data_IF_001636611191
#
_entry.id   IF_001636611191
#
_cell.length_a   1.000
_cell.length_b   1.000
_cell.length_c   1.000
_cell.angle_alpha   90.00
_cell.angle_beta   90.00
_cell.angle_gamma   90.00
#
_symmetry.space_group_name_H-M   'P 1'
#
loop_
_entity.id
_entity.type
_entity.pdbx_description
1 polymer ?
2 non-polymer ?
3 non-polymer ?
4 water ?
#
# COMPACT_ATOMS: atom_id res chain seq x y z
N UNK A 1 0.17 -20.60 8.09
CA UNK A 1 1.35 -19.72 8.10
C UNK A 1 2.31 -20.00 6.93
N UNK A 2 1.93 -20.88 5.95
CA UNK A 2 2.66 -20.73 4.70
C UNK A 2 2.49 -19.30 4.17
N UNK A 3 3.47 -18.85 3.41
CA UNK A 3 3.34 -17.55 2.71
C UNK A 3 2.06 -17.55 1.87
N UNK A 4 1.32 -16.42 1.88
CA UNK A 4 0.13 -16.24 1.11
C UNK A 4 0.29 -15.30 -0.07
N UNK A 5 -0.34 -15.64 -1.19
CA UNK A 5 -0.33 -14.80 -2.41
C UNK A 5 -0.90 -13.44 -2.14
N UNK A 6 -0.43 -12.50 -2.93
CA UNK A 6 -0.89 -11.11 -2.78
C UNK A 6 -2.05 -10.83 -3.75
N UNK A 7 -3.12 -10.20 -3.23
CA UNK A 7 -4.21 -9.85 -4.12
C UNK A 7 -3.98 -8.49 -4.81
N UNK A 8 -4.96 -8.03 -5.63
CA UNK A 8 -4.70 -6.83 -6.47
C UNK A 8 -4.45 -5.57 -5.63
N UNK A 9 -5.21 -5.46 -4.54
CA UNK A 9 -5.06 -4.23 -3.72
C UNK A 9 -3.65 -4.22 -3.09
N UNK A 10 -3.24 -5.37 -2.61
CA UNK A 10 -1.90 -5.50 -1.98
C UNK A 10 -0.78 -5.20 -3.00
N UNK A 11 -0.88 -5.72 -4.23
CA UNK A 11 0.14 -5.34 -5.23
C UNK A 11 0.09 -3.87 -5.62
N UNK A 12 -1.15 -3.35 -5.79
CA UNK A 12 -1.28 -1.94 -6.22
C UNK A 12 -0.71 -1.01 -5.12
N UNK A 13 -0.92 -1.39 -3.84
CA UNK A 13 -0.35 -0.64 -2.72
C UNK A 13 1.21 -0.58 -2.92
N UNK A 14 1.83 -1.74 -3.15
CA UNK A 14 3.25 -1.76 -3.30
C UNK A 14 3.64 -0.85 -4.45
N UNK A 15 2.99 -0.97 -5.60
CA UNK A 15 3.50 -0.19 -6.74
C UNK A 15 3.37 1.32 -6.45
N UNK A 16 2.23 1.74 -5.87
CA UNK A 16 2.12 3.18 -5.64
C UNK A 16 3.06 3.69 -4.56
N UNK A 17 3.34 2.90 -3.53
CA UNK A 17 4.24 3.35 -2.47
C UNK A 17 5.65 3.41 -3.01
N UNK A 18 6.02 2.44 -3.85
CA UNK A 18 7.38 2.53 -4.40
C UNK A 18 7.53 3.73 -5.34
N UNK A 19 6.52 4.09 -6.11
CA UNK A 19 6.64 5.37 -6.85
C UNK A 19 6.72 6.56 -5.93
N UNK A 20 5.89 6.59 -4.86
CA UNK A 20 5.93 7.74 -3.99
C UNK A 20 7.31 7.92 -3.39
N UNK A 21 7.94 6.81 -2.99
CA UNK A 21 9.16 6.90 -2.21
C UNK A 21 10.44 6.98 -3.08
N UNK A 22 10.33 6.70 -4.40
CA UNK A 22 11.54 6.60 -5.26
C UNK A 22 11.49 7.43 -6.53
N UNK A 23 10.30 7.73 -7.06
CA UNK A 23 10.25 8.47 -8.36
C UNK A 23 10.67 9.92 -8.15
N UNK A 24 11.60 10.40 -8.95
CA UNK A 24 12.00 11.80 -8.77
C UNK A 24 10.84 12.76 -9.05
N UNK A 25 10.95 13.99 -8.53
CA UNK A 25 9.90 14.99 -8.73
C UNK A 25 10.48 16.04 -9.68
N UNK A 26 9.65 16.91 -10.27
CA UNK A 26 10.21 17.94 -11.12
C UNK A 26 10.68 17.52 -12.47
N UNK A 27 11.71 18.18 -12.98
CA UNK A 27 12.02 18.06 -14.38
C UNK A 27 12.66 16.70 -14.72
N UNK A 28 13.16 16.00 -13.70
CA UNK A 28 13.76 14.71 -14.07
C UNK A 28 12.78 13.52 -13.94
N UNK A 29 11.57 13.80 -13.54
CA UNK A 29 10.60 12.71 -13.30
C UNK A 29 10.29 12.00 -14.61
N UNK A 30 10.09 12.78 -15.69
CA UNK A 30 9.43 12.19 -16.89
C UNK A 30 10.28 10.99 -17.45
N UNK A 31 11.60 11.07 -17.43
CA UNK A 31 12.39 9.94 -17.95
C UNK A 31 12.24 8.68 -17.11
N UNK A 32 12.28 8.84 -15.79
CA UNK A 32 12.10 7.67 -14.92
C UNK A 32 10.67 7.15 -15.01
N UNK A 33 9.70 8.07 -14.94
CA UNK A 33 8.29 7.57 -15.03
C UNK A 33 7.99 6.83 -16.32
N UNK A 34 8.43 7.38 -17.47
CA UNK A 34 8.11 6.69 -18.71
C UNK A 34 8.75 5.29 -18.80
N UNK A 35 9.96 5.13 -18.26
CA UNK A 35 10.65 3.80 -18.26
C UNK A 35 9.97 2.89 -17.20
N UNK A 36 9.91 3.33 -15.94
CA UNK A 36 9.32 2.42 -14.91
C UNK A 36 7.84 2.05 -15.23
N UNK A 37 7.03 2.98 -15.78
CA UNK A 37 5.61 2.65 -16.06
C UNK A 37 5.47 1.57 -17.16
N UNK A 38 6.53 1.43 -17.98
CA UNK A 38 6.65 0.43 -19.05
C UNK A 38 7.35 -0.84 -18.53
N UNK A 39 7.53 -0.89 -17.18
CA UNK A 39 8.25 -2.01 -16.52
C UNK A 39 9.67 -2.21 -17.13
N UNK A 40 10.35 -1.09 -17.44
CA UNK A 40 11.75 -1.13 -17.82
C UNK A 40 12.57 -0.70 -16.63
N UNK A 41 13.43 -1.60 -16.19
CA UNK A 41 14.29 -1.29 -14.96
C UNK A 41 15.54 -0.51 -15.44
N UNK A 42 15.24 0.68 -15.92
CA UNK A 42 16.29 1.58 -16.47
C UNK A 42 16.03 2.98 -15.91
N UNK A 43 17.00 3.90 -15.97
CA UNK A 43 18.41 3.65 -16.25
C UNK A 43 19.06 2.86 -15.12
N UNK A 44 20.31 2.40 -15.34
CA UNK A 44 21.05 1.73 -14.32
C UNK A 44 21.69 2.78 -13.43
N UNK A 45 21.00 3.21 -12.37
CA UNK A 45 21.59 4.16 -11.44
C UNK A 45 20.99 3.90 -10.07
N UNK A 46 21.49 4.65 -9.06
CA UNK A 46 21.07 4.41 -7.68
C UNK A 46 19.60 4.61 -7.45
N UNK A 47 19.03 5.55 -8.20
CA UNK A 47 17.57 5.86 -8.10
C UNK A 47 16.79 4.57 -8.47
N UNK A 48 17.15 4.03 -9.60
CA UNK A 48 16.42 2.82 -10.07
C UNK A 48 16.78 1.62 -9.18
N UNK A 49 18.02 1.48 -8.71
CA UNK A 49 18.34 0.34 -7.92
C UNK A 49 17.47 0.31 -6.67
N UNK A 50 17.29 1.43 -6.02
CA UNK A 50 16.52 1.40 -4.79
C UNK A 50 15.04 1.19 -5.10
N UNK A 51 14.57 1.73 -6.24
CA UNK A 51 13.17 1.45 -6.64
C UNK A 51 12.95 -0.07 -6.82
N UNK A 52 13.90 -0.72 -7.49
CA UNK A 52 13.76 -2.15 -7.77
C UNK A 52 13.74 -2.89 -6.43
N UNK A 53 14.62 -2.53 -5.48
CA UNK A 53 14.62 -3.20 -4.21
C UNK A 53 13.30 -2.97 -3.50
N UNK A 54 12.74 -1.76 -3.67
CA UNK A 54 11.43 -1.46 -2.98
C UNK A 54 10.34 -2.39 -3.56
N UNK A 55 10.33 -2.58 -4.88
CA UNK A 55 9.24 -3.38 -5.52
C UNK A 55 9.44 -4.85 -5.16
N UNK A 56 10.69 -5.31 -5.16
CA UNK A 56 10.94 -6.72 -4.87
C UNK A 56 10.57 -7.02 -3.42
N UNK A 57 10.93 -6.06 -2.52
CA UNK A 57 10.56 -6.25 -1.11
C UNK A 57 9.03 -6.24 -0.88
N UNK A 58 8.37 -5.30 -1.56
CA UNK A 58 6.92 -5.14 -1.34
C UNK A 58 6.13 -6.32 -1.87
N UNK A 59 6.56 -6.84 -3.03
CA UNK A 59 5.91 -8.02 -3.60
C UNK A 59 6.33 -9.30 -2.89
N UNK A 60 7.28 -9.16 -1.96
CA UNK A 60 7.75 -10.26 -1.14
C UNK A 60 8.48 -11.33 -1.92
N UNK A 61 9.06 -10.87 -3.04
CA UNK A 61 9.89 -11.75 -3.86
C UNK A 61 11.29 -11.76 -3.19
N UNK A 62 11.67 -10.65 -2.55
CA UNK A 62 12.91 -10.62 -1.73
C UNK A 62 12.53 -10.54 -0.26
N UNK A 63 13.15 -11.38 0.59
CA UNK A 63 12.85 -11.29 2.03
C UNK A 63 14.04 -10.70 2.75
N UNK A 64 13.87 -9.52 3.38
CA UNK A 64 15.04 -8.89 4.00
C UNK A 64 15.60 -9.62 5.21
N UNK A 65 14.72 -10.28 5.96
CA UNK A 65 15.17 -11.04 7.13
C UNK A 65 16.09 -12.20 6.78
N UNK A 66 15.73 -12.99 5.76
CA UNK A 66 16.61 -14.06 5.31
C UNK A 66 17.70 -13.57 4.41
N UNK A 67 17.54 -12.34 3.88
CA UNK A 67 18.37 -11.84 2.80
C UNK A 67 18.43 -12.83 1.60
N UNK A 68 17.25 -13.15 1.07
CA UNK A 68 17.18 -14.14 -0.02
C UNK A 68 16.05 -13.83 -0.93
N UNK A 69 16.20 -14.26 -2.18
CA UNK A 69 15.05 -14.25 -3.10
C UNK A 69 14.19 -15.48 -2.81
N UNK A 70 12.90 -15.31 -2.69
CA UNK A 70 12.00 -16.40 -2.30
C UNK A 70 11.33 -16.94 -3.58
N UNK A 71 12.13 -17.66 -4.37
CA UNK A 71 11.63 -18.25 -5.61
C UNK A 71 10.46 -19.18 -5.36
N UNK A 72 10.37 -19.80 -4.18
CA UNK A 72 9.21 -20.66 -3.88
C UNK A 72 7.84 -19.93 -3.74
N UNK A 73 7.86 -18.59 -3.77
CA UNK A 73 6.61 -17.83 -3.73
C UNK A 73 6.00 -17.62 -5.08
N UNK A 74 6.84 -17.71 -6.11
CA UNK A 74 6.36 -17.56 -7.51
C UNK A 74 5.19 -18.57 -7.83
N UNK A 75 5.38 -19.86 -7.59
CA UNK A 75 4.25 -20.78 -7.92
C UNK A 75 3.03 -20.56 -7.04
N UNK A 76 3.28 -20.14 -5.77
CA UNK A 76 2.17 -19.81 -4.85
C UNK A 76 1.36 -18.58 -5.35
N UNK A 77 2.08 -17.53 -5.74
CA UNK A 77 1.41 -16.35 -6.39
C UNK A 77 0.60 -16.76 -7.64
N UNK A 78 1.20 -17.60 -8.47
CA UNK A 78 0.50 -18.14 -9.68
C UNK A 78 -0.71 -18.99 -9.27
N UNK A 79 -0.55 -19.94 -8.33
CA UNK A 79 -1.68 -20.89 -8.06
C UNK A 79 -2.95 -20.14 -7.61
N UNK A 80 -2.75 -19.06 -6.84
CA UNK A 80 -3.92 -18.39 -6.25
C UNK A 80 -4.87 -17.78 -7.28
N UNK A 81 -4.34 -17.38 -8.45
CA UNK A 81 -5.07 -16.60 -9.45
C UNK A 81 -5.06 -17.24 -10.85
N UNK A 82 -4.62 -18.49 -10.95
CA UNK A 82 -4.30 -19.04 -12.30
C UNK A 82 -5.57 -19.17 -13.17
N UNK A 83 -6.76 -19.31 -12.56
CA UNK A 83 -8.00 -19.40 -13.40
C UNK A 83 -8.36 -18.04 -14.02
N UNK A 84 -7.77 -16.96 -13.48
CA UNK A 84 -8.01 -15.59 -14.03
C UNK A 84 -6.90 -15.13 -14.97
N UNK A 85 -5.62 -15.25 -14.56
CA UNK A 85 -4.54 -14.85 -15.45
C UNK A 85 -4.39 -15.80 -16.66
N UNK A 86 -4.72 -17.07 -16.46
CA UNK A 86 -4.42 -18.16 -17.42
C UNK A 86 -2.94 -18.22 -17.82
N UNK A 87 -2.01 -17.83 -16.92
CA UNK A 87 -0.60 -17.82 -17.28
C UNK A 87 -0.21 -19.27 -17.45
N UNK A 88 0.88 -19.51 -18.17
CA UNK A 88 1.27 -20.88 -18.54
C UNK A 88 2.16 -21.44 -17.46
N UNK A 89 1.76 -22.59 -16.95
CA UNK A 89 2.54 -23.35 -15.99
C UNK A 89 4.01 -23.51 -16.38
N UNK A 90 4.30 -23.85 -17.65
CA UNK A 90 5.68 -24.07 -18.08
C UNK A 90 6.54 -22.79 -17.86
N UNK A 91 5.93 -21.60 -18.09
CA UNK A 91 6.68 -20.35 -17.94
C UNK A 91 6.88 -20.01 -16.48
N UNK A 92 5.87 -20.31 -15.67
CA UNK A 92 5.97 -20.06 -14.25
C UNK A 92 7.14 -20.90 -13.71
N UNK A 93 7.22 -22.17 -14.14
CA UNK A 93 8.36 -23.00 -13.70
C UNK A 93 9.70 -22.39 -14.13
N UNK A 94 9.80 -21.89 -15.33
CA UNK A 94 11.04 -21.32 -15.80
C UNK A 94 11.43 -20.06 -15.00
N UNK A 95 10.43 -19.26 -14.66
CA UNK A 95 10.67 -18.03 -13.88
C UNK A 95 11.19 -18.45 -12.50
N UNK A 96 10.55 -19.45 -11.91
CA UNK A 96 11.00 -19.98 -10.63
C UNK A 96 12.48 -20.43 -10.68
N UNK A 97 12.81 -21.20 -11.72
CA UNK A 97 14.20 -21.69 -11.87
C UNK A 97 15.18 -20.50 -11.93
N UNK A 98 14.81 -19.53 -12.77
CA UNK A 98 15.71 -18.38 -13.07
C UNK A 98 15.91 -17.63 -11.74
N UNK A 99 14.81 -17.38 -11.00
CA UNK A 99 15.01 -16.64 -9.74
C UNK A 99 15.84 -17.44 -8.72
N UNK A 100 15.65 -18.75 -8.69
CA UNK A 100 16.49 -19.61 -7.81
C UNK A 100 17.96 -19.52 -8.09
N UNK A 101 18.33 -19.19 -9.31
CA UNK A 101 19.71 -19.01 -9.66
C UNK A 101 20.31 -17.65 -9.22
N UNK A 102 19.48 -16.68 -8.84
CA UNK A 102 20.00 -15.35 -8.62
C UNK A 102 20.65 -15.26 -7.25
N UNK A 103 21.67 -14.41 -7.14
CA UNK A 103 22.38 -14.21 -5.87
C UNK A 103 22.13 -12.83 -5.27
N UNK A 104 21.47 -12.77 -4.11
CA UNK A 104 21.17 -11.49 -3.49
C UNK A 104 22.42 -10.80 -2.96
N UNK A 105 23.51 -11.58 -2.76
CA UNK A 105 24.76 -11.01 -2.23
C UNK A 105 24.53 -10.23 -0.93
N UNK A 106 24.88 -8.95 -0.84
CA UNK A 106 24.69 -8.24 0.42
C UNK A 106 23.24 -7.81 0.73
N UNK A 107 22.36 -7.91 -0.29
CA UNK A 107 21.00 -7.39 -0.15
C UNK A 107 20.91 -5.88 -0.38
N UNK A 108 22.02 -5.24 -0.76
CA UNK A 108 21.99 -3.79 -0.99
C UNK A 108 21.12 -3.52 -2.23
N UNK A 109 20.68 -2.29 -2.42
CA UNK A 109 19.90 -1.97 -3.65
C UNK A 109 20.62 -2.44 -4.91
N UNK A 110 21.89 -2.08 -5.07
CA UNK A 110 22.59 -2.46 -6.34
C UNK A 110 22.76 -3.98 -6.45
N UNK A 111 23.02 -4.70 -5.32
CA UNK A 111 23.13 -6.19 -5.41
C UNK A 111 21.81 -6.83 -5.87
N UNK A 112 20.67 -6.36 -5.32
CA UNK A 112 19.39 -6.89 -5.73
C UNK A 112 19.08 -6.53 -7.16
N UNK A 113 19.30 -5.27 -7.55
CA UNK A 113 19.07 -4.90 -8.96
C UNK A 113 19.93 -5.74 -9.89
N UNK A 114 21.22 -5.85 -9.59
CA UNK A 114 22.07 -6.62 -10.51
C UNK A 114 21.63 -8.11 -10.63
N UNK A 115 21.22 -8.72 -9.52
CA UNK A 115 20.81 -10.17 -9.54
C UNK A 115 19.48 -10.35 -10.28
N UNK A 116 18.56 -9.39 -10.02
CA UNK A 116 17.20 -9.53 -10.57
C UNK A 116 17.04 -9.10 -12.01
N UNK A 117 17.88 -8.15 -12.49
CA UNK A 117 17.70 -7.58 -13.82
C UNK A 117 17.60 -8.67 -14.94
N UNK A 118 18.53 -9.65 -14.98
CA UNK A 118 18.45 -10.64 -16.09
C UNK A 118 17.21 -11.48 -15.97
N UNK A 119 16.71 -11.69 -14.74
CA UNK A 119 15.49 -12.48 -14.59
C UNK A 119 14.30 -11.63 -15.10
N UNK A 120 14.27 -10.38 -14.69
CA UNK A 120 13.26 -9.44 -15.17
C UNK A 120 13.20 -9.34 -16.70
N UNK A 121 14.34 -9.25 -17.33
CA UNK A 121 14.36 -9.08 -18.76
C UNK A 121 13.77 -10.27 -19.49
N UNK A 122 13.85 -11.43 -18.85
CA UNK A 122 13.30 -12.66 -19.45
C UNK A 122 11.84 -12.87 -19.11
N UNK A 123 11.41 -12.43 -17.91
CA UNK A 123 10.07 -12.83 -17.41
C UNK A 123 9.18 -11.65 -17.10
N UNK A 124 9.57 -10.46 -17.60
CA UNK A 124 8.78 -9.30 -17.21
C UNK A 124 7.29 -9.47 -17.45
N UNK A 125 6.88 -9.91 -18.67
CA UNK A 125 5.45 -9.92 -18.90
C UNK A 125 4.74 -10.92 -17.99
N UNK A 126 5.31 -12.13 -17.80
CA UNK A 126 4.73 -13.09 -16.87
C UNK A 126 4.63 -12.52 -15.43
N UNK A 127 5.68 -11.88 -15.00
CA UNK A 127 5.65 -11.28 -13.64
C UNK A 127 4.52 -10.24 -13.49
N UNK A 128 4.16 -9.53 -14.59
CA UNK A 128 3.08 -8.52 -14.52
C UNK A 128 1.74 -9.23 -14.48
N UNK A 129 1.64 -10.44 -15.09
CA UNK A 129 0.46 -11.24 -14.92
C UNK A 129 0.32 -11.78 -13.51
N UNK A 130 1.41 -12.34 -12.99
CA UNK A 130 1.33 -12.98 -11.70
C UNK A 130 1.05 -11.98 -10.57
N UNK A 131 1.74 -10.81 -10.62
CA UNK A 131 1.67 -9.87 -9.51
C UNK A 131 0.77 -8.61 -9.90
N UNK A 132 -0.22 -8.79 -10.77
CA UNK A 132 -1.29 -7.79 -10.97
C UNK A 132 -0.70 -6.43 -11.36
N UNK A 133 0.28 -6.55 -12.24
CA UNK A 133 1.05 -5.43 -12.75
C UNK A 133 0.54 -4.82 -14.05
N UNK A 134 -0.67 -5.13 -14.45
CA UNK A 134 -1.28 -4.46 -15.64
C UNK A 134 -2.64 -3.98 -15.15
N UNK A 135 -3.13 -2.91 -15.76
CA UNK A 135 -4.39 -2.37 -15.30
C UNK A 135 -5.53 -3.38 -15.61
N UNK A 136 -5.51 -3.89 -16.83
CA UNK A 136 -6.56 -4.80 -17.26
C UNK A 136 -6.59 -6.14 -16.46
N UNK A 137 -5.37 -6.66 -16.16
CA UNK A 137 -5.26 -7.93 -15.39
C UNK A 137 -5.69 -7.67 -13.97
N UNK A 138 -5.28 -6.54 -13.38
CA UNK A 138 -5.70 -6.32 -11.99
C UNK A 138 -7.24 -6.11 -11.97
N UNK A 139 -7.78 -5.49 -13.04
CA UNK A 139 -9.25 -5.28 -13.02
C UNK A 139 -10.02 -6.61 -12.98
N UNK A 140 -9.49 -7.63 -13.65
CA UNK A 140 -10.10 -8.97 -13.61
C UNK A 140 -10.07 -9.56 -12.22
N UNK A 141 -8.97 -9.33 -11.48
CA UNK A 141 -8.85 -9.83 -10.14
C UNK A 141 -9.91 -9.10 -9.29
N UNK A 142 -10.01 -7.76 -9.43
CA UNK A 142 -11.00 -7.03 -8.57
C UNK A 142 -12.42 -7.50 -8.85
N UNK A 143 -12.68 -7.83 -10.12
CA UNK A 143 -14.01 -8.34 -10.53
C UNK A 143 -14.32 -9.67 -9.89
N UNK A 144 -13.27 -10.51 -9.69
CA UNK A 144 -13.42 -11.81 -9.19
C UNK A 144 -13.43 -11.76 -7.66
N UNK A 145 -13.00 -10.62 -7.10
CA UNK A 145 -12.78 -10.41 -5.64
C UNK A 145 -13.51 -9.21 -5.13
N UNK A 146 -14.87 -9.25 -5.19
CA UNK A 146 -15.61 -8.14 -4.70
C UNK A 146 -15.34 -7.91 -3.18
N UNK A 147 -14.77 -8.90 -2.49
CA UNK A 147 -14.58 -8.78 -1.07
C UNK A 147 -13.35 -7.96 -0.71
N UNK A 148 -12.47 -7.69 -1.69
CA UNK A 148 -11.32 -6.82 -1.33
C UNK A 148 -11.62 -5.37 -1.59
N UNK A 149 -10.82 -4.49 -0.99
CA UNK A 149 -11.09 -3.07 -1.17
C UNK A 149 -10.84 -2.61 -2.63
N UNK A 150 -11.86 -1.97 -3.21
CA UNK A 150 -11.84 -1.68 -4.66
C UNK A 150 -11.11 -0.35 -4.92
N UNK A 151 -10.66 -0.17 -6.16
CA UNK A 151 -10.24 1.19 -6.57
C UNK A 151 -11.36 2.19 -6.40
N UNK A 152 -11.07 3.36 -5.82
CA UNK A 152 -12.13 4.38 -5.62
C UNK A 152 -12.90 4.26 -4.33
N UNK A 153 -12.63 3.19 -3.58
CA UNK A 153 -13.31 2.94 -2.30
C UNK A 153 -12.26 3.15 -1.17
N UNK A 154 -12.56 3.99 -0.15
CA UNK A 154 -11.54 4.23 0.87
C UNK A 154 -11.47 3.07 1.84
N UNK A 155 -10.34 2.93 2.53
CA UNK A 155 -10.31 1.86 3.51
C UNK A 155 -11.32 2.19 4.64
N UNK A 156 -11.51 3.46 4.95
CA UNK A 156 -12.45 3.80 6.08
C UNK A 156 -13.87 3.36 5.69
N UNK A 157 -14.25 3.56 4.43
CA UNK A 157 -15.60 3.06 3.95
C UNK A 157 -15.67 1.54 3.91
N UNK A 158 -14.66 0.88 3.35
CA UNK A 158 -14.61 -0.57 3.24
C UNK A 158 -14.67 -1.19 4.65
N UNK A 159 -13.93 -0.62 5.58
CA UNK A 159 -13.90 -1.22 6.93
C UNK A 159 -15.22 -0.98 7.70
N UNK A 160 -15.83 0.18 7.49
CA UNK A 160 -17.16 0.45 8.09
C UNK A 160 -18.17 -0.58 7.69
N UNK A 161 -18.20 -0.90 6.40
CA UNK A 161 -19.21 -1.88 5.87
C UNK A 161 -19.03 -3.22 6.47
N UNK A 162 -17.78 -3.61 6.76
CA UNK A 162 -17.49 -4.89 7.34
C UNK A 162 -17.73 -4.92 8.82
N UNK A 163 -17.49 -3.80 9.47
CA UNK A 163 -17.58 -3.75 10.92
C UNK A 163 -19.01 -3.70 11.46
N UNK A 164 -19.90 -3.07 10.69
CA UNK A 164 -21.32 -2.95 11.09
C UNK A 164 -22.14 -3.68 10.02
N UNK A 165 -22.21 -4.99 10.16
CA UNK A 165 -22.67 -5.90 9.11
C UNK A 165 -23.99 -6.41 9.65
N UNK A 166 -24.16 -6.29 10.97
CA UNK A 166 -25.23 -6.92 11.72
C UNK A 166 -26.45 -6.06 11.94
N UNK A 167 -27.12 -6.37 13.06
CA UNK A 167 -28.35 -5.72 13.46
C UNK A 167 -28.09 -4.35 14.06
N UNK A 168 -26.91 -4.17 14.67
CA UNK A 168 -26.54 -2.84 15.17
C UNK A 168 -26.30 -1.89 13.99
N UNK A 169 -27.02 -0.76 14.04
CA UNK A 169 -26.85 0.41 13.15
C UNK A 169 -25.41 0.89 13.24
N UNK A 170 -24.87 1.31 12.10
CA UNK A 170 -23.54 1.89 12.11
C UNK A 170 -23.48 3.17 12.91
N UNK A 171 -22.44 3.33 13.72
CA UNK A 171 -22.18 4.59 14.39
C UNK A 171 -21.88 5.72 13.41
N UNK A 172 -21.47 5.33 12.19
CA UNK A 172 -21.06 6.27 11.14
C UNK A 172 -22.14 6.43 10.07
N UNK A 173 -23.38 6.10 10.42
CA UNK A 173 -24.49 6.10 9.45
C UNK A 173 -24.77 7.44 8.78
N UNK A 174 -24.65 8.55 9.49
CA UNK A 174 -24.69 9.84 8.75
C UNK A 174 -23.31 10.46 8.39
N UNK A 175 -22.30 9.61 8.41
CA UNK A 175 -20.93 10.05 8.21
C UNK A 175 -20.00 9.54 9.28
N UNK A 176 -18.79 9.13 8.86
CA UNK A 176 -17.76 8.82 9.84
C UNK A 176 -17.47 9.96 10.84
N UNK A 177 -17.31 9.56 12.11
CA UNK A 177 -17.07 10.49 13.19
C UNK A 177 -15.83 10.07 13.96
N UNK A 178 -15.35 10.96 14.84
CA UNK A 178 -14.26 10.70 15.78
C UNK A 178 -14.75 10.41 17.23
N UNK A 179 -16.01 10.03 17.35
CA UNK A 179 -16.56 9.70 18.69
C UNK A 179 -15.98 8.39 19.17
N UNK A 180 -15.48 8.38 20.42
CA UNK A 180 -14.82 7.23 20.99
C UNK A 180 -15.78 6.42 21.87
N UNK A 181 -16.51 5.50 21.26
CA UNK A 181 -17.63 4.82 21.95
C UNK A 181 -17.16 3.53 22.60
N UNK A 182 -16.00 3.02 22.21
CA UNK A 182 -15.49 1.83 22.84
C UNK A 182 -16.26 0.60 22.41
N UNK A 183 -17.07 0.70 21.36
CA UNK A 183 -17.88 -0.48 20.97
C UNK A 183 -17.03 -1.56 20.26
N UNK A 184 -17.48 -2.83 20.27
CA UNK A 184 -16.73 -3.86 19.54
C UNK A 184 -16.64 -3.54 18.05
N UNK A 185 -17.65 -2.91 17.52
CA UNK A 185 -17.70 -2.67 16.11
C UNK A 185 -16.69 -1.58 15.78
N UNK A 186 -16.64 -0.54 16.61
CA UNK A 186 -15.70 0.57 16.39
C UNK A 186 -14.29 0.02 16.52
N UNK A 187 -14.05 -0.82 17.54
CA UNK A 187 -12.66 -1.35 17.68
C UNK A 187 -12.30 -2.13 16.43
N UNK A 188 -13.27 -2.88 15.90
CA UNK A 188 -13.04 -3.69 14.70
C UNK A 188 -12.79 -2.80 13.48
N UNK A 189 -13.60 -1.76 13.29
CA UNK A 189 -13.40 -0.86 12.15
C UNK A 189 -11.96 -0.21 12.21
N UNK A 190 -11.59 0.21 13.40
CA UNK A 190 -10.33 0.94 13.57
C UNK A 190 -9.12 0.03 13.32
N UNK A 191 -9.24 -1.20 13.79
CA UNK A 191 -8.18 -2.21 13.48
C UNK A 191 -8.06 -2.39 11.98
N UNK A 192 -9.20 -2.59 11.32
CA UNK A 192 -9.18 -2.82 9.86
C UNK A 192 -8.58 -1.58 9.14
N UNK A 193 -9.00 -0.36 9.55
CA UNK A 193 -8.49 0.86 8.92
C UNK A 193 -7.00 1.02 9.19
N UNK A 194 -6.59 0.84 10.44
CA UNK A 194 -5.11 0.96 10.73
C UNK A 194 -4.28 -0.09 9.91
N UNK A 195 -4.82 -1.31 9.74
CA UNK A 195 -4.07 -2.25 8.91
C UNK A 195 -4.10 -1.90 7.40
N UNK A 196 -5.23 -1.37 6.90
CA UNK A 196 -5.30 -0.94 5.50
C UNK A 196 -4.40 0.27 5.23
N UNK A 197 -4.31 1.19 6.19
CA UNK A 197 -3.35 2.34 6.02
C UNK A 197 -1.90 2.00 6.33
N UNK A 198 -1.66 0.72 6.66
CA UNK A 198 -0.30 0.24 6.98
C UNK A 198 0.23 0.97 8.23
N UNK A 199 -0.68 1.43 9.08
CA UNK A 199 -0.28 1.92 10.42
C UNK A 199 0.10 0.73 11.35
N UNK A 200 -0.38 -0.45 11.01
CA UNK A 200 -0.19 -1.58 11.91
C UNK A 200 -0.14 -2.83 11.13
N UNK A 201 0.67 -3.80 11.62
CA UNK A 201 0.51 -5.15 11.13
C UNK A 201 0.65 -6.10 12.31
N UNK A 202 0.88 -7.39 12.04
CA UNK A 202 0.97 -8.34 13.16
C UNK A 202 2.10 -8.11 14.15
N UNK A 203 3.18 -7.47 13.66
CA UNK A 203 4.30 -7.06 14.51
C UNK A 203 4.09 -5.78 15.37
N UNK A 204 3.03 -5.01 15.13
CA UNK A 204 2.63 -3.93 16.01
C UNK A 204 2.51 -2.63 15.21
N UNK A 205 2.47 -1.52 15.94
CA UNK A 205 2.26 -0.19 15.33
C UNK A 205 3.50 0.25 14.61
N UNK A 206 3.34 0.88 13.41
CA UNK A 206 4.47 1.45 12.66
C UNK A 206 4.31 2.95 12.83
N UNK A 207 4.95 3.48 13.90
CA UNK A 207 4.86 4.88 14.18
C UNK A 207 5.23 5.70 12.94
N UNK A 208 6.27 5.29 12.20
CA UNK A 208 6.77 6.17 11.09
C UNK A 208 5.67 6.40 10.05
N UNK A 209 4.69 5.50 9.98
CA UNK A 209 3.61 5.66 8.95
C UNK A 209 2.64 6.75 9.40
N UNK A 210 2.36 6.78 10.71
CA UNK A 210 1.53 7.91 11.19
C UNK A 210 2.27 9.24 11.03
N UNK A 211 3.55 9.28 11.43
CA UNK A 211 4.32 10.49 11.17
C UNK A 211 4.31 10.93 9.67
N UNK A 212 4.45 9.95 8.78
CA UNK A 212 4.37 10.19 7.35
C UNK A 212 3.08 10.91 7.00
N UNK A 213 1.97 10.48 7.58
CA UNK A 213 0.68 11.18 7.30
C UNK A 213 0.63 12.62 7.79
N UNK A 214 1.26 12.90 8.92
CA UNK A 214 1.46 14.32 9.35
C UNK A 214 2.35 15.10 8.39
N UNK A 215 3.40 14.45 7.84
CA UNK A 215 4.28 15.14 6.89
C UNK A 215 3.43 15.54 5.65
N UNK A 216 2.56 14.63 5.28
CA UNK A 216 1.76 14.81 4.05
C UNK A 216 0.66 15.89 4.17
N UNK A 217 0.31 16.31 5.40
CA UNK A 217 -0.49 17.54 5.58
C UNK A 217 0.30 18.77 6.01
N UNK A 218 1.61 18.70 5.77
CA UNK A 218 2.54 19.80 5.99
C UNK A 218 2.71 20.12 7.43
N UNK A 219 2.56 19.09 8.24
CA UNK A 219 2.80 19.26 9.71
C UNK A 219 4.08 18.47 10.16
N UNK A 220 5.14 18.44 9.32
CA UNK A 220 6.27 17.54 9.73
C UNK A 220 6.93 18.01 10.98
N UNK A 221 6.82 19.32 11.31
CA UNK A 221 7.44 19.81 12.59
C UNK A 221 6.78 19.21 13.84
N UNK A 222 5.62 18.53 13.71
CA UNK A 222 5.02 17.90 14.85
C UNK A 222 5.46 16.45 15.06
N UNK A 223 6.43 15.99 14.28
CA UNK A 223 6.85 14.58 14.42
C UNK A 223 7.20 14.20 15.85
N UNK A 224 7.97 15.04 16.58
CA UNK A 224 8.28 14.65 17.90
C UNK A 224 7.02 14.50 18.81
N UNK A 225 6.03 15.38 18.61
CA UNK A 225 4.79 15.31 19.40
C UNK A 225 4.03 14.03 19.05
N UNK A 226 3.97 13.68 17.76
CA UNK A 226 3.35 12.41 17.36
C UNK A 226 4.02 11.22 18.03
N UNK A 227 5.36 11.21 17.98
CA UNK A 227 6.07 10.13 18.62
C UNK A 227 5.77 10.07 20.13
N UNK A 228 5.67 11.24 20.76
CA UNK A 228 5.55 11.31 22.21
C UNK A 228 4.16 10.80 22.61
N UNK A 229 3.12 11.26 21.90
CA UNK A 229 1.77 10.75 22.18
C UNK A 229 1.68 9.22 22.03
N UNK A 230 2.28 8.66 20.96
CA UNK A 230 2.17 7.23 20.75
C UNK A 230 3.05 6.47 21.75
N UNK A 231 4.17 7.08 22.18
CA UNK A 231 5.07 6.37 23.09
C UNK A 231 4.45 6.24 24.48
N UNK A 232 3.61 7.20 24.88
CA UNK A 232 3.02 7.14 26.20
C UNK A 232 1.63 6.48 26.22
N UNK A 233 1.18 6.00 25.06
CA UNK A 233 -0.11 5.36 24.90
C UNK A 233 -0.10 3.99 25.58
N UNK A 234 -1.06 3.73 26.47
CA UNK A 234 -1.18 2.41 27.01
C UNK A 234 -2.21 1.61 26.18
N UNK A 235 -1.82 0.39 25.95
CA UNK A 235 -2.55 -0.57 25.14
C UNK A 235 -1.86 -0.72 23.82
N UNK A 236 -2.13 -1.83 23.13
CA UNK A 236 -1.43 -2.19 21.88
C UNK A 236 -2.38 -2.37 20.74
N UNK A 237 -3.71 -2.24 20.96
CA UNK A 237 -4.66 -2.47 19.83
C UNK A 237 -4.74 -1.16 19.03
N UNK A 238 -5.03 -1.29 17.74
CA UNK A 238 -5.28 -0.06 16.93
C UNK A 238 -6.15 0.94 17.66
N UNK A 239 -7.32 0.50 18.18
CA UNK A 239 -8.21 1.43 18.86
C UNK A 239 -7.50 2.16 20.04
N UNK A 240 -6.62 1.48 20.79
CA UNK A 240 -5.91 2.20 21.86
C UNK A 240 -5.12 3.42 21.34
N UNK A 241 -4.37 3.19 20.25
CA UNK A 241 -3.59 4.31 19.64
C UNK A 241 -4.46 5.44 19.10
N UNK A 242 -5.56 5.06 18.44
CA UNK A 242 -6.52 5.98 17.88
C UNK A 242 -7.09 6.82 19.00
N UNK A 243 -7.44 6.17 20.10
CA UNK A 243 -7.90 6.90 21.31
C UNK A 243 -6.89 7.91 21.82
N UNK A 244 -5.64 7.50 21.93
CA UNK A 244 -4.57 8.43 22.40
C UNK A 244 -4.42 9.62 21.47
N UNK A 245 -4.45 9.36 20.15
CA UNK A 245 -4.32 10.48 19.19
C UNK A 245 -5.51 11.44 19.26
N UNK A 246 -6.72 10.88 19.27
CA UNK A 246 -7.93 11.69 19.28
C UNK A 246 -8.10 12.51 20.58
N UNK A 247 -7.67 11.93 21.70
CA UNK A 247 -7.78 12.65 22.98
C UNK A 247 -6.65 13.67 23.16
N UNK A 248 -5.57 13.57 22.40
CA UNK A 248 -4.41 14.38 22.58
C UNK A 248 -4.57 15.80 22.04
N UNK A 249 -3.56 16.65 22.27
CA UNK A 249 -3.64 17.97 21.69
C UNK A 249 -3.36 17.98 20.19
N UNK A 250 -3.07 16.82 19.64
CA UNK A 250 -2.89 16.70 18.17
C UNK A 250 -4.18 16.40 17.50
N UNK A 251 -5.30 16.32 18.27
CA UNK A 251 -6.59 15.88 17.69
C UNK A 251 -6.90 16.45 16.33
N UNK A 252 -6.89 17.79 16.17
CA UNK A 252 -7.37 18.29 14.89
C UNK A 252 -6.41 17.91 13.74
N UNK A 253 -5.14 17.98 14.03
CA UNK A 253 -4.16 17.62 12.96
C UNK A 253 -4.27 16.13 12.62
N UNK A 254 -4.44 15.26 13.65
CA UNK A 254 -4.61 13.86 13.33
C UNK A 254 -5.87 13.68 12.47
N UNK A 255 -6.99 14.30 12.87
CA UNK A 255 -8.22 14.19 12.02
C UNK A 255 -7.89 14.59 10.58
N UNK A 256 -7.21 15.73 10.39
CA UNK A 256 -6.90 16.16 9.03
C UNK A 256 -6.00 15.13 8.30
N UNK A 257 -5.03 14.61 9.03
CA UNK A 257 -4.09 13.61 8.41
C UNK A 257 -4.80 12.31 8.03
N UNK A 258 -5.67 11.83 8.90
CA UNK A 258 -6.39 10.54 8.69
C UNK A 258 -7.46 10.74 7.62
N UNK A 259 -8.08 11.95 7.58
CA UNK A 259 -9.01 12.28 6.50
C UNK A 259 -8.33 12.35 5.12
N UNK A 260 -7.13 12.91 5.10
CA UNK A 260 -6.41 12.96 3.82
C UNK A 260 -6.02 11.52 3.44
N UNK A 261 -5.59 10.72 4.42
CA UNK A 261 -5.26 9.34 4.03
C UNK A 261 -6.50 8.57 3.60
N UNK A 262 -7.70 8.93 4.11
CA UNK A 262 -8.92 8.30 3.54
C UNK A 262 -8.96 8.49 2.05
N UNK A 263 -8.76 9.73 1.57
CA UNK A 263 -8.79 10.07 0.15
C UNK A 263 -7.72 9.23 -0.60
N UNK A 264 -6.53 9.25 -0.02
CA UNK A 264 -5.37 8.58 -0.61
C UNK A 264 -5.55 7.07 -0.63
N UNK A 265 -6.37 6.54 0.27
CA UNK A 265 -6.56 5.08 0.29
C UNK A 265 -7.65 4.67 -0.71
N UNK A 266 -8.43 5.65 -1.16
CA UNK A 266 -9.43 5.31 -2.20
C UNK A 266 -8.73 5.44 -3.58
N UNK A 267 -7.85 6.45 -3.74
CA UNK A 267 -7.21 6.66 -5.07
C UNK A 267 -5.74 6.50 -4.89
N UNK A 268 -5.27 5.27 -5.18
CA UNK A 268 -3.85 4.97 -4.93
C UNK A 268 -2.91 5.80 -5.79
N UNK A 269 -3.42 6.36 -6.87
CA UNK A 269 -2.60 7.25 -7.68
C UNK A 269 -2.54 8.71 -7.24
N UNK A 270 -3.22 9.11 -6.16
CA UNK A 270 -3.47 10.53 -5.87
C UNK A 270 -2.19 11.38 -5.85
N UNK A 271 -1.19 10.97 -5.07
CA UNK A 271 0.01 11.79 -5.02
C UNK A 271 0.82 11.66 -6.33
N UNK A 272 0.71 10.55 -7.04
CA UNK A 272 1.46 10.42 -8.29
C UNK A 272 0.91 11.27 -9.42
N UNK A 273 -0.35 11.70 -9.35
CA UNK A 273 -0.99 12.62 -10.33
C UNK A 273 -0.49 14.04 -10.21
N UNK A 274 0.32 14.26 -9.15
CA UNK A 274 0.83 15.60 -8.88
C UNK A 274 -0.02 16.40 -7.89
N UNK A 275 -1.04 15.77 -7.32
CA UNK A 275 -1.92 16.41 -6.37
C UNK A 275 -1.28 16.43 -5.01
N UNK A 276 -1.53 17.51 -4.29
CA UNK A 276 -1.02 17.65 -2.89
C UNK A 276 -2.10 18.07 -1.93
N UNK A 277 -1.80 17.97 -0.62
CA UNK A 277 -2.77 18.45 0.34
C UNK A 277 -2.95 19.98 0.26
N UNK A 278 -4.20 20.44 0.42
CA UNK A 278 -4.51 21.87 0.45
C UNK A 278 -5.17 22.22 1.77
N UNK A 279 -6.33 21.64 2.05
CA UNK A 279 -7.06 21.92 3.26
C UNK A 279 -8.17 20.94 3.39
N UNK A 280 -8.82 20.89 4.55
CA UNK A 280 -9.85 19.89 4.75
C UNK A 280 -11.05 19.97 3.80
N UNK A 281 -11.43 21.17 3.40
CA UNK A 281 -12.57 21.35 2.51
C UNK A 281 -12.28 20.80 1.17
N UNK A 282 -11.04 20.97 0.67
CA UNK A 282 -10.64 20.36 -0.58
C UNK A 282 -10.67 18.79 -0.52
N UNK A 283 -10.26 18.22 0.62
CA UNK A 283 -10.30 16.74 0.76
C UNK A 283 -11.78 16.32 0.59
N UNK A 284 -12.67 17.02 1.27
CA UNK A 284 -14.09 16.65 1.15
C UNK A 284 -14.56 16.72 -0.30
N UNK A 285 -14.20 17.80 -1.01
CA UNK A 285 -14.54 17.91 -2.41
C UNK A 285 -14.05 16.75 -3.27
N UNK A 286 -12.78 16.39 -3.07
CA UNK A 286 -12.20 15.29 -3.78
C UNK A 286 -12.88 13.96 -3.42
N UNK A 287 -13.28 13.80 -2.14
CA UNK A 287 -14.03 12.55 -1.76
C UNK A 287 -15.37 12.51 -2.49
N UNK A 288 -16.03 13.67 -2.63
CA UNK A 288 -17.33 13.72 -3.36
C UNK A 288 -17.12 13.34 -4.83
N UNK A 289 -16.00 13.73 -5.42
CA UNK A 289 -15.70 13.37 -6.82
C UNK A 289 -15.51 11.88 -7.05
N UNK A 290 -15.05 11.18 -6.02
CA UNK A 290 -14.93 9.74 -6.14
C UNK A 290 -16.31 9.07 -6.32
N UNK A 291 -17.39 9.71 -5.80
CA UNK A 291 -18.73 9.14 -5.91
C UNK A 291 -19.48 9.82 -7.13
N UNK A 292 -18.79 9.82 -8.27
CA UNK A 292 -19.43 10.30 -9.50
C UNK A 292 -19.09 9.30 -10.60
N UNK A 293 -19.81 9.44 -11.72
CA UNK A 293 -19.62 8.49 -12.80
C UNK A 293 -18.15 8.36 -13.19
N UNK A 294 -17.44 9.46 -13.35
CA UNK A 294 -16.03 9.38 -13.75
C UNK A 294 -14.98 9.24 -12.63
N UNK A 295 -15.38 9.61 -11.44
CA UNK A 295 -14.66 9.24 -10.17
C UNK A 295 -13.57 10.25 -9.94
N UNK A 296 -13.60 11.35 -10.68
CA UNK A 296 -12.68 12.44 -10.38
C UNK A 296 -13.24 13.78 -10.90
#
# INVERSE_FOLDING_TARGET
QPWKALDAEQALYVYKRCYEDHLPSGSDRKTYMTLWNAWRLEPNDAITHCYAKCVLTGLQIYDPQENAFKSDRIPVQYQAYKTITQSKQKEVTEYQKALAAANAKSGSCVDLYNAYLPVHNRFVNLSRQLYHGTVEGAAKIYAAMPEIKQKGESFHAYCEKRAWKGNKQSEWKNGRRYKLTGSPELKDAIDCIFRGLRYMDDTGLKVDEIVRDFNLINKSELEPEVRSVLASCKGSEAYDYYVCLVNSRLKQHFKNAFDFHELRSADYAYLLRGKVYENPEKVKEEMKKLNTTVHF
#
